data_IF_663212033144
#
_entry.id   IF_663212033144
#
_cell.length_a   1.000
_cell.length_b   1.000
_cell.length_c   1.000
_cell.angle_alpha   90.00
_cell.angle_beta   90.00
_cell.angle_gamma   90.00
#
_symmetry.space_group_name_H-M   'P 1'
#
loop_
_entity.id
_entity.type
_entity.pdbx_description
1 polymer ?
#
# COMPACT_ATOMS: atom_id res chain seq x y z
N UNK A 1 -28.60 -0.94 43.88
CA UNK A 1 -27.02 -1.30 43.14
C UNK A 1 -26.91 -1.72 42.22
N UNK A 2 -28.10 -2.56 41.46
CA UNK A 2 -27.55 -3.62 39.82
C UNK A 2 -27.87 -3.00 38.86
N UNK A 3 -28.23 -1.81 38.64
CA UNK A 3 -28.53 -1.05 37.48
C UNK A 3 -26.53 -0.73 37.25
N UNK A 4 -25.76 -0.05 37.56
CA UNK A 4 -24.93 0.93 37.22
C UNK A 4 -23.84 -0.50 36.59
N UNK A 5 -23.65 -1.71 36.86
CA UNK A 5 -23.29 -2.59 36.49
C UNK A 5 -23.51 -2.77 34.97
N UNK A 6 -24.73 -3.06 34.46
CA UNK A 6 -25.39 -3.30 33.52
C UNK A 6 -25.09 -2.24 32.49
N UNK A 7 -25.45 -0.78 32.99
CA UNK A 7 -24.85 -0.02 32.34
C UNK A 7 -23.47 0.17 31.68
N UNK A 8 -22.30 -0.32 32.31
CA UNK A 8 -20.99 -0.35 31.99
C UNK A 8 -20.40 -1.66 31.00
N UNK A 9 -21.17 -2.47 31.56
CA UNK A 9 -21.01 -3.55 30.37
C UNK A 9 -21.76 -3.30 29.37
N UNK A 10 -22.45 -2.88 29.23
CA UNK A 10 -23.28 -1.83 27.89
C UNK A 10 -22.08 -1.51 26.98
N UNK A 11 -21.84 -0.41 27.84
CA UNK A 11 -20.93 0.74 27.25
C UNK A 11 -19.61 0.13 26.84
N UNK A 12 -18.73 -0.99 27.63
CA UNK A 12 -17.70 -1.19 27.00
C UNK A 12 -18.18 -2.46 25.87
N UNK A 13 -19.35 -3.74 26.14
CA UNK A 13 -19.78 -4.00 24.06
C UNK A 13 -19.56 -3.12 23.22
N UNK A 14 -19.92 -1.84 23.51
CA UNK A 14 -20.35 -0.94 22.34
C UNK A 14 -19.20 -0.53 22.18
N UNK A 15 -18.19 -0.02 23.08
CA UNK A 15 -16.93 0.33 22.01
C UNK A 15 -15.91 -0.54 21.59
N UNK A 16 -16.43 -1.84 21.37
CA UNK A 16 -15.77 -3.27 21.23
C UNK A 16 -16.00 -3.04 19.88
N UNK A 17 -17.58 -3.26 19.54
CA UNK A 17 -18.11 -2.64 18.30
C UNK A 17 -17.73 -2.06 17.30
N UNK A 18 -17.49 -0.58 18.19
CA UNK A 18 -17.18 0.18 17.31
C UNK A 18 -15.53 0.49 16.68
N UNK A 19 -14.96 -0.07 17.73
CA UNK A 19 -13.45 -0.39 17.24
C UNK A 19 -13.72 -1.68 15.50
N UNK A 20 -14.33 -2.23 16.23
CA UNK A 20 -14.30 -3.48 15.27
C UNK A 20 -14.96 -3.13 13.70
N UNK A 21 -15.75 -2.22 13.97
CA UNK A 21 -16.08 -1.44 12.55
C UNK A 21 -15.34 -0.57 12.04
N UNK A 22 -14.80 0.54 12.50
CA UNK A 22 -13.41 1.17 12.79
C UNK A 22 -12.39 0.10 11.61
N UNK A 23 -12.21 -0.70 12.02
CA UNK A 23 -11.21 -1.68 11.49
C UNK A 23 -11.48 -2.19 9.93
N UNK A 24 -12.68 -2.95 10.30
CA UNK A 24 -13.77 -2.86 8.81
C UNK A 24 -13.83 -1.89 7.65
N UNK A 25 -13.83 -0.62 7.87
CA UNK A 25 -14.29 0.66 7.26
C UNK A 25 -13.22 0.39 6.80
N UNK A 26 -12.09 0.82 7.61
CA UNK A 26 -10.26 1.29 7.08
C UNK A 26 -9.84 -0.11 6.15
N UNK A 27 -10.17 -1.27 6.38
CA UNK A 27 -9.78 -1.84 5.97
C UNK A 27 -10.34 -2.12 4.21
N UNK A 28 -11.51 -1.49 3.84
CA UNK A 28 -12.66 -1.35 2.89
C UNK A 28 -12.22 -0.13 2.73
N UNK A 29 -11.83 0.88 3.04
CA UNK A 29 -11.71 2.34 2.16
C UNK A 29 -10.11 2.20 1.81
N UNK A 30 -9.03 1.30 2.33
CA UNK A 30 -7.77 0.83 1.49
C UNK A 30 -8.38 -0.08 0.22
N UNK A 31 -9.11 0.65 -0.42
CA UNK A 31 -9.38 -0.33 -2.12
C UNK A 31 -7.97 -0.17 -2.39
N UNK A 32 -7.17 -0.94 -3.20
CA UNK A 32 -6.16 -1.00 -3.27
C UNK A 32 -5.92 -0.36 -4.85
N UNK A 33 -7.21 -0.48 -5.42
CA UNK A 33 -7.64 0.62 -6.68
C UNK A 33 -7.08 1.74 -6.67
N UNK A 34 -7.43 2.61 -5.63
CA UNK A 34 -7.51 4.43 -4.99
C UNK A 34 -5.65 4.21 -5.04
N UNK A 35 -5.30 3.40 -4.23
CA UNK A 35 -3.89 3.29 -4.43
C UNK A 35 -2.62 3.10 -5.27
N UNK A 36 -3.25 2.41 -6.12
CA UNK A 36 -2.59 1.59 -7.55
C UNK A 36 -2.75 3.01 -8.68
N UNK A 37 -4.39 3.18 -8.64
CA UNK A 37 -4.51 4.01 -9.66
C UNK A 37 -3.61 5.35 -9.11
N UNK A 38 -3.11 5.90 -8.30
CA UNK A 38 -2.50 7.19 -7.69
C UNK A 38 -1.13 6.76 -8.00
N UNK A 39 -0.93 5.76 -7.52
CA UNK A 39 0.75 5.07 -8.01
C UNK A 39 0.95 5.08 -9.11
N UNK A 40 -0.23 4.48 -10.20
CA UNK A 40 0.06 4.46 -11.70
C UNK A 40 -0.12 6.57 -12.17
N UNK A 41 -1.41 7.16 -11.42
CA UNK A 41 -1.42 8.38 -11.88
C UNK A 41 0.02 9.05 -11.51
N UNK A 42 1.08 8.86 -10.26
CA UNK A 42 2.19 9.62 -10.28
C UNK A 42 3.46 9.00 -11.24
N UNK A 43 2.86 7.94 -11.50
CA UNK A 43 3.87 6.97 -12.25
C UNK A 43 2.99 7.10 -13.61
N UNK A 44 1.89 7.86 -13.77
CA UNK A 44 1.56 8.16 -15.54
C UNK A 44 1.18 9.60 -15.79
N UNK A 45 0.47 10.51 -15.18
CA UNK A 45 0.87 12.14 -15.35
C UNK A 45 2.25 12.48 -16.15
N UNK A 46 2.60 11.57 -16.13
CA UNK A 46 4.18 12.54 -17.06
C UNK A 46 4.20 11.28 -18.61
N UNK A 47 2.93 10.98 -19.00
CA UNK A 47 3.51 9.86 -20.10
C UNK A 47 2.76 10.54 -21.28
N UNK A 48 3.62 10.37 -22.31
CA UNK A 48 3.43 10.45 -23.71
C UNK A 48 4.63 10.03 -24.20
N UNK A 49 5.23 8.91 -24.61
CA UNK A 49 6.16 7.90 -25.13
C UNK A 49 7.44 8.65 -25.06
N UNK A 50 7.59 9.18 -24.20
CA UNK A 50 9.12 9.96 -23.38
C UNK A 50 9.50 9.03 -22.16
N UNK A 51 9.24 7.89 -22.05
CA UNK A 51 8.73 7.39 -20.62
C UNK A 51 9.56 6.12 -19.99
N UNK A 52 10.51 5.75 -20.94
CA UNK A 52 11.32 4.14 -19.70
C UNK A 52 12.18 5.07 -19.39
N UNK A 53 12.88 5.83 -20.10
CA UNK A 53 14.27 6.71 -19.78
C UNK A 53 13.78 7.83 -18.64
N UNK A 54 12.60 7.77 -18.46
CA UNK A 54 12.69 9.17 -17.77
C UNK A 54 11.67 8.23 -16.43
N UNK A 55 10.74 7.47 -16.36
CA UNK A 55 10.40 6.59 -15.33
C UNK A 55 11.52 6.02 -14.21
N UNK A 56 12.48 5.52 -14.98
CA UNK A 56 14.04 5.16 -14.60
C UNK A 56 14.38 6.05 -14.13
N UNK A 57 15.11 7.17 -14.39
CA UNK A 57 15.53 8.46 -13.94
C UNK A 57 15.12 9.16 -12.30
N UNK A 58 13.51 8.76 -12.41
CA UNK A 58 12.62 9.52 -11.29
C UNK A 58 12.58 8.20 -10.23
N UNK A 59 12.83 7.19 -10.83
CA UNK A 59 12.71 5.73 -9.89
C UNK A 59 13.95 6.27 -9.03
N UNK A 60 15.20 5.98 -9.22
CA UNK A 60 16.57 6.29 -8.55
C UNK A 60 16.11 7.11 -7.85
N UNK A 61 15.80 8.36 -8.32
CA UNK A 61 15.49 10.00 -7.46
C UNK A 61 14.38 9.38 -6.08
N UNK A 62 13.67 8.56 -5.95
CA UNK A 62 12.26 8.52 -5.83
C UNK A 62 13.00 7.16 -4.59
N UNK A 63 13.49 6.06 -4.92
CA UNK A 63 14.32 5.34 -4.18
C UNK A 63 15.29 5.73 -3.24
N UNK A 64 16.16 6.99 -4.05
CA UNK A 64 17.11 7.56 -3.03
C UNK A 64 16.70 7.94 -2.10
N UNK A 65 15.69 8.84 -2.22
CA UNK A 65 14.94 9.42 -1.07
C UNK A 65 14.17 8.60 -0.19
N UNK A 66 14.14 7.58 -0.80
CA UNK A 66 13.45 6.36 0.45
C UNK A 66 14.27 5.53 1.52
N UNK A 67 15.39 5.71 2.30
CA UNK A 67 16.26 5.49 2.83
C UNK A 67 15.47 3.84 3.73
N UNK A 68 14.16 3.97 4.35
CA UNK A 68 13.20 3.54 5.33
C UNK A 68 12.72 2.16 4.46
N UNK A 69 13.23 2.12 2.79
CA UNK A 69 12.46 0.57 2.16
C UNK A 69 11.05 0.74 1.82
N UNK A 70 10.17 2.17 2.56
CA UNK A 70 8.91 2.62 2.56
C UNK A 70 8.21 2.06 1.72
N UNK A 71 8.39 2.21 0.01
CA UNK A 71 8.22 2.15 -1.30
C UNK A 71 8.21 0.53 -1.39
N UNK A 72 9.38 -0.26 -1.00
CA UNK A 72 9.22 -1.84 -1.38
C UNK A 72 8.16 -2.47 -0.05
N UNK A 73 8.12 -1.71 0.64
CA UNK A 73 6.89 -2.32 1.71
C UNK A 73 5.73 -2.20 1.36
N UNK A 74 5.01 -0.84 0.44
CA UNK A 74 4.13 -0.54 0.20
C UNK A 74 4.33 -1.21 -1.37
N UNK A 75 4.68 -1.45 -2.16
CA UNK A 75 4.31 -1.74 -3.32
C UNK A 75 3.84 -3.78 -2.66
N UNK A 76 4.52 -4.47 -2.07
CA UNK A 76 4.47 -5.50 -1.58
C UNK A 76 3.00 -5.66 -0.57
N UNK A 77 2.64 -4.88 0.41
CA UNK A 77 1.75 -5.05 1.14
C UNK A 77 -0.02 -4.17 -0.03
N UNK A 78 0.59 -3.69 -1.26
CA UNK A 78 -0.35 -3.64 -2.34
C UNK A 78 -0.94 -5.17 -2.96
N UNK A 79 0.30 -5.78 -3.35
CA UNK A 79 0.71 -6.62 -4.05
C UNK A 79 0.00 -7.98 -3.68
N UNK A 80 -0.56 -8.30 -2.00
CA UNK A 80 -0.93 -8.68 -1.50
C UNK A 80 -2.61 -8.83 -1.82
N UNK A 81 -3.27 -7.80 -2.29
CA UNK A 81 -4.36 -7.96 -2.82
C UNK A 81 -4.70 -7.88 -4.51
N UNK A 82 -3.94 -8.50 -5.18
CA UNK A 82 -3.65 -8.62 -6.66
C UNK A 82 -4.36 -9.70 -6.92
N UNK A 83 -5.16 -10.90 -6.24
CA UNK A 83 -5.92 -11.94 -6.24
C UNK A 83 -7.33 -11.43 -5.83
N UNK A 84 -8.16 -10.69 -6.46
CA UNK A 84 -9.89 -10.54 -6.53
C UNK A 84 -9.85 -8.80 -7.03
N UNK A 85 -8.68 -8.11 -7.54
CA UNK A 85 -8.97 -7.01 -7.73
C UNK A 85 -8.11 -6.78 -9.53
N UNK A 86 -8.90 -6.56 -10.75
CA UNK A 86 -8.23 -6.18 -11.96
C UNK A 86 -7.01 -5.10 -12.19
N UNK A 87 -7.98 -3.80 -11.29
CA UNK A 87 -7.40 -2.89 -11.19
C UNK A 87 -5.68 -2.98 -10.51
N UNK A 88 -5.15 -3.83 -9.69
CA UNK A 88 -4.50 -3.65 -8.65
C UNK A 88 -3.41 -4.86 -9.92
N UNK A 89 -3.98 -5.53 -10.62
CA UNK A 89 -3.38 -6.48 -11.28
C UNK A 89 -2.60 -5.55 -12.35
N UNK A 90 -3.80 -4.97 -13.30
CA UNK A 90 -2.87 -4.47 -14.71
C UNK A 90 -2.07 -3.32 -14.18
N UNK A 91 -1.89 -2.70 -13.02
CA UNK A 91 -0.83 -1.97 -12.36
C UNK A 91 0.57 -2.66 -11.96
N UNK A 92 0.23 -3.48 -11.04
CA UNK A 92 1.30 -4.71 -10.96
C UNK A 92 2.16 -5.31 -12.07
N UNK A 93 1.18 -5.86 -13.08
CA UNK A 93 1.49 -6.08 -14.62
C UNK A 93 1.98 -5.30 -15.69
N UNK A 94 1.80 -3.78 -15.13
CA UNK A 94 2.49 -2.71 -15.82
C UNK A 94 3.50 -2.57 -14.99
N UNK A 95 4.27 -2.58 -14.11
CA UNK A 95 5.49 -2.79 -13.07
C UNK A 95 6.15 -3.86 -13.46
N UNK A 96 5.47 -5.11 -13.83
CA UNK A 96 6.41 -6.38 -14.16
C UNK A 96 7.01 -6.10 -15.49
N UNK A 97 6.35 -5.26 -16.49
CA UNK A 97 6.68 -5.17 -17.42
C UNK A 97 8.09 -4.19 -18.02
N UNK A 98 8.47 -3.57 -16.45
CA UNK A 98 9.20 -2.22 -17.03
C UNK A 98 10.71 -3.20 -16.95
N UNK A 99 11.37 -2.07 -18.22
CA UNK A 99 13.11 -3.06 -18.18
C UNK A 99 13.51 -3.17 -16.81
N UNK A 100 14.49 -3.96 -16.80
CA UNK A 100 15.37 -4.55 -15.57
C UNK A 100 16.41 -3.42 -14.97
N UNK A 101 16.48 -2.66 -13.71
CA UNK A 101 17.55 -1.67 -13.34
C UNK A 101 17.72 -2.39 -11.62
N UNK A 102 18.67 -1.86 -11.19
CA UNK A 102 18.78 -1.94 -9.74
C UNK A 102 17.76 -1.77 -9.13
N UNK A 103 16.67 -0.82 -9.22
CA UNK A 103 15.87 -0.78 -8.20
C UNK A 103 14.35 -0.88 -8.51
N UNK A 104 14.10 -1.42 -10.12
CA UNK A 104 13.38 -2.24 -10.49
C UNK A 104 12.56 -3.54 -10.19
N UNK A 105 14.51 -4.25 -10.08
CA UNK A 105 14.40 -5.63 -9.65
C UNK A 105 13.99 -5.56 -8.00
N UNK A 106 14.56 -4.38 -7.15
CA UNK A 106 14.07 -4.92 -5.66
C UNK A 106 12.40 -4.63 -5.52
N UNK A 107 11.91 -3.50 -6.40
CA UNK A 107 10.38 -3.30 -6.31
C UNK A 107 9.66 -4.74 -7.07
N UNK A 108 10.11 -5.42 -8.15
CA UNK A 108 9.69 -6.31 -8.76
C UNK A 108 9.38 -8.05 -7.44
N UNK A 109 10.97 -7.65 -6.91
CA UNK A 109 11.01 -8.46 -5.73
C UNK A 109 10.22 -8.43 -4.22
N UNK A 110 9.68 -7.30 -4.57
CA UNK A 110 8.68 -7.03 -3.28
C UNK A 110 7.20 -7.14 -3.60
N UNK A 111 6.93 -6.81 -4.86
CA UNK A 111 5.49 -7.37 -5.78
C UNK A 111 5.89 -9.01 -5.63
N UNK A 112 6.59 -9.64 -5.96
CA UNK A 112 6.81 -11.41 -5.92
C UNK A 112 6.52 -11.75 -4.31
N UNK A 113 6.93 -11.45 -3.75
CA UNK A 113 6.51 -11.75 -2.29
C UNK A 113 5.06 -11.59 -1.75
N UNK A 114 5.19 -10.07 -2.08
CA UNK A 114 3.69 -9.74 -1.70
C UNK A 114 2.69 -10.73 -2.43
N UNK A 115 2.92 -11.10 -3.39
CA UNK A 115 2.02 -12.24 -4.12
C UNK A 115 1.92 -13.78 -3.74
N UNK A 116 2.81 -13.76 -3.17
CA UNK A 116 3.57 -15.18 -2.56
C UNK A 116 2.74 -15.81 -1.33
N UNK A 117 3.24 -14.80 -0.50
CA UNK A 117 3.26 -14.91 0.87
C UNK A 117 1.18 -14.36 1.26
N UNK A 118 1.01 -13.33 0.42
CA UNK A 118 -0.49 -12.56 0.65
C UNK A 118 -0.88 -12.42 2.06
N UNK A 119 0.29 -11.53 2.87
CA UNK A 119 0.00 -11.13 4.15
C UNK A 119 0.80 -9.83 3.78
N UNK A 120 0.21 -8.82 4.40
CA UNK A 120 0.39 -7.95 4.96
C UNK A 120 1.31 -7.34 5.65
N UNK A 121 1.57 -8.20 7.16
CA UNK A 121 2.25 -8.51 8.20
C UNK A 121 3.56 -8.97 7.66
N UNK A 122 3.63 -10.17 7.09
CA UNK A 122 4.58 -10.68 6.58
C UNK A 122 5.94 -9.52 5.53
N UNK A 123 4.91 -8.73 4.49
CA UNK A 123 5.24 -7.82 4.30
C UNK A 123 5.91 -6.16 5.31
N UNK A 124 5.48 -6.16 6.21
CA UNK A 124 5.68 -5.66 7.37
C UNK A 124 6.83 -5.33 7.78
N UNK A 125 7.24 -7.33 8.37
CA UNK A 125 8.60 -8.02 8.86
C UNK A 125 9.13 -8.06 8.27
N UNK A 126 9.22 -8.13 6.53
CA UNK A 126 10.75 -8.09 6.01
C UNK A 126 10.82 -6.76 5.56
N UNK A 127 10.46 -5.46 5.79
CA UNK A 127 10.56 -4.45 5.05
C UNK A 127 10.01 -3.28 6.54
N UNK A 128 10.87 -3.68 7.90
CA UNK A 128 10.74 -3.30 9.06
C UNK A 128 11.49 -1.89 9.57
N UNK A 129 12.18 -1.53 8.58
CA UNK A 129 12.57 0.02 8.43
C UNK A 129 11.36 0.72 8.18
N UNK A 130 10.27 0.43 7.66
CA UNK A 130 9.43 1.47 7.41
C UNK A 130 7.95 1.53 8.39
N UNK A 131 7.92 2.80 9.10
CA UNK A 131 7.03 2.48 10.39
C UNK A 131 6.06 2.53 9.66
N UNK A 132 5.12 3.03 8.69
CA UNK A 132 3.99 3.17 7.89
C UNK A 132 3.35 2.22 7.32
N UNK A 133 1.90 2.25 7.20
CA UNK A 133 0.70 1.10 6.87
C UNK A 133 0.81 1.90 5.11
N UNK A 134 0.55 0.51 4.55
CA UNK A 134 0.25 1.11 3.03
C UNK A 134 -0.95 2.05 3.02
N UNK A 135 -2.28 1.84 3.81
CA UNK A 135 -2.88 3.22 4.18
C UNK A 135 -2.16 4.50 5.14
N UNK A 136 -1.41 4.29 5.37
CA UNK A 136 -1.00 5.68 5.96
C UNK A 136 -0.21 6.43 4.76
N UNK A 137 0.53 5.68 4.03
CA UNK A 137 1.81 6.26 2.91
C UNK A 137 0.28 6.55 2.06
N UNK A 138 -0.47 5.96 2.00
CA UNK A 138 -1.86 6.88 0.90
C UNK A 138 -2.55 7.87 1.34
N UNK A 139 -2.31 8.17 2.43
CA UNK A 139 -2.78 9.22 3.28
C UNK A 139 -1.95 10.81 2.69
N UNK A 140 -0.68 10.39 2.82
CA UNK A 140 0.75 10.62 2.90
C UNK A 140 0.61 11.72 0.76
N UNK A 141 0.38 10.61 0.71
CA UNK A 141 0.61 10.51 -1.00
C UNK A 141 -0.25 11.79 -1.64
N UNK A 142 -2.38 11.53 -0.68
CA UNK A 142 -2.83 12.51 -1.00
C UNK A 142 -2.75 13.64 -0.61
N UNK A 143 -2.05 14.08 0.27
CA UNK A 143 -1.55 15.28 1.00
C UNK A 143 -0.61 15.57 0.19
N UNK A 144 0.48 15.35 -0.22
CA UNK A 144 1.34 15.93 -0.69
C UNK A 144 1.60 16.03 -2.65
N UNK A 145 0.27 15.18 -2.87
CA UNK A 145 -0.26 15.03 -4.02
C UNK A 145 -1.08 15.66 -4.35
N UNK A 146 -2.03 16.66 -3.72
CA UNK A 146 -3.16 17.39 -3.95
C UNK A 146 -2.86 18.69 -3.61
#
# INVERSE_FOLDING_TARGET
MAHGRLIIMAMLGLTGLWMIHLLAQDYQNIRPVAAVSRLKKLLSKRSTDKYENMMLHNLDKITSNDPLDCIKSFVCQVAVQVKGNNEVLSTIDFIRNIPDNKHTVEIKKAIKIGTLYRSREYCRNIYNKCPYTAAKMLQLIKIVGG
#
